data_IF_348647427863
#
_entry.id   IF_348647427863
#
_cell.length_a   1.000
_cell.length_b   1.000
_cell.length_c   1.000
_cell.angle_alpha   90.00
_cell.angle_beta   90.00
_cell.angle_gamma   90.00
#
_symmetry.space_group_name_H-M   'P 1'
#
loop_
_entity.id
_entity.type
_entity.pdbx_description
1 polymer ?
#
# COMPACT_ATOMS: atom_id res chain seq x y z
N UNK A 1 -12.59 -19.27 18.72
CA UNK A 1 -13.34 -18.67 17.90
C UNK A 1 -11.83 -18.03 16.23
N UNK A 2 -11.00 -18.70 14.99
CA UNK A 2 -10.36 -18.13 14.79
C UNK A 2 -11.37 -17.23 13.83
N UNK A 3 -10.54 -16.03 14.03
CA UNK A 3 -11.17 -14.78 13.02
C UNK A 3 -10.46 -14.82 11.85
N UNK A 4 -10.80 -15.52 11.07
CA UNK A 4 -10.54 -15.43 9.73
C UNK A 4 -11.12 -13.93 9.19
N UNK A 5 -10.11 -13.56 8.33
CA UNK A 5 -9.70 -12.55 7.71
C UNK A 5 -10.69 -12.67 6.40
N UNK A 6 -11.81 -12.02 6.00
CA UNK A 6 -12.48 -12.53 5.19
C UNK A 6 -12.69 -11.25 3.98
N UNK A 7 -11.24 -11.90 3.15
CA UNK A 7 -10.85 -10.72 2.07
C UNK A 7 -12.18 -10.04 0.84
N UNK A 8 -12.06 -8.80 0.84
CA UNK A 8 -13.44 -8.39 0.35
C UNK A 8 -13.59 -8.66 -0.97
N UNK A 9 -12.40 -8.56 -1.78
CA UNK A 9 -13.00 -9.27 -2.94
C UNK A 9 -13.65 -10.48 -2.85
N UNK A 10 -14.28 -11.35 -2.31
CA UNK A 10 -14.47 -12.68 -2.92
C UNK A 10 -15.56 -12.63 -2.60
N UNK A 11 -16.57 -11.53 -1.27
CA UNK A 11 -17.83 -11.64 -0.95
C UNK A 11 -18.77 -10.23 -1.90
N UNK A 12 -18.55 -10.49 -3.29
CA UNK A 12 -19.42 -9.84 -4.15
C UNK A 12 -20.07 -11.12 -5.01
N UNK A 13 -21.30 -11.62 -4.07
CA UNK A 13 -22.57 -12.48 -4.75
C UNK A 13 -23.49 -12.18 -4.07
N UNK A 14 -23.49 -12.87 -2.72
CA UNK A 14 -24.60 -12.83 -2.40
C UNK A 14 -25.19 -12.33 -0.37
N UNK A 15 -24.52 -12.18 0.04
CA UNK A 15 -24.35 -10.49 1.39
C UNK A 15 -24.93 -9.30 1.44
N UNK A 16 -26.10 -9.15 1.67
CA UNK A 16 -26.49 -7.52 2.15
C UNK A 16 -25.94 -7.39 3.09
N UNK A 17 -24.79 -6.44 3.11
CA UNK A 17 -24.13 -6.08 4.45
C UNK A 17 -24.44 -4.31 5.21
N UNK A 18 -25.65 -4.30 4.70
CA UNK A 18 -26.30 -2.81 5.03
C UNK A 18 -26.82 -2.59 6.90
N UNK A 19 -26.62 -3.92 7.62
CA UNK A 19 -27.05 -4.20 8.81
C UNK A 19 -26.47 -2.88 9.66
N UNK A 20 -27.14 -1.96 10.00
CA UNK A 20 -26.43 -0.85 10.82
C UNK A 20 -25.33 -1.31 12.12
N UNK A 21 -25.70 -2.24 12.88
CA UNK A 21 -24.63 -2.87 13.36
C UNK A 21 -23.06 -3.39 12.96
N UNK A 22 -23.17 -3.68 11.41
CA UNK A 22 -22.05 -3.97 10.69
C UNK A 22 -20.98 -2.54 10.45
N UNK A 23 -19.60 -2.86 11.04
CA UNK A 23 -18.63 -1.98 11.15
C UNK A 23 -17.53 -2.40 10.43
N UNK A 24 -16.69 -2.00 9.32
CA UNK A 24 -16.07 -2.32 8.61
C UNK A 24 -14.54 -2.59 9.71
N UNK A 25 -13.68 -3.40 10.21
CA UNK A 25 -12.91 -3.59 11.28
C UNK A 25 -11.69 -3.57 10.49
N UNK A 26 -11.53 -3.87 9.10
CA UNK A 26 -10.28 -3.78 8.47
C UNK A 26 -10.47 -3.34 6.85
N UNK A 27 -9.84 -2.64 5.70
CA UNK A 27 -9.77 -2.68 4.77
C UNK A 27 -8.44 -2.38 4.44
N UNK A 28 -7.94 -3.31 3.06
CA UNK A 28 -6.27 -2.95 2.61
C UNK A 28 -6.83 -2.36 1.22
N UNK A 29 -5.54 -1.40 1.30
CA UNK A 29 -5.27 -0.66 -0.22
C UNK A 29 -4.35 -1.57 -1.23
N UNK A 30 -4.01 -1.96 -1.82
CA UNK A 30 -2.97 -2.34 -2.51
C UNK A 30 -2.27 -1.65 -3.34
N UNK A 31 -1.18 -1.32 -3.86
CA UNK A 31 -0.95 -0.34 -4.97
C UNK A 31 0.75 -1.39 -5.33
N UNK A 32 0.55 -1.66 -6.77
CA UNK A 32 1.62 -2.23 -7.15
C UNK A 32 2.67 -1.37 -7.84
N UNK A 33 3.88 -1.27 -7.54
CA UNK A 33 5.21 -0.34 -8.57
C UNK A 33 6.25 -1.68 -8.73
N UNK A 34 6.53 -0.69 -9.91
CA UNK A 34 7.19 -1.41 -11.45
C UNK A 34 8.45 -1.31 -10.78
N UNK A 35 8.86 -1.65 -9.73
CA UNK A 35 10.29 -1.47 -9.22
C UNK A 35 10.53 -2.85 -7.91
N UNK A 36 11.64 -3.52 -8.18
CA UNK A 36 12.14 -4.56 -6.75
C UNK A 36 12.42 -3.70 -5.55
N UNK A 37 11.46 -4.46 -4.67
CA UNK A 37 11.46 -3.74 -3.08
C UNK A 37 13.11 -3.91 -3.05
N UNK A 38 14.07 -4.59 -3.15
CA UNK A 38 15.77 -4.42 -3.00
C UNK A 38 15.87 -3.08 -3.28
N UNK A 39 15.39 -2.38 -4.22
CA UNK A 39 15.94 -0.91 -5.05
C UNK A 39 14.96 -0.01 -4.06
N UNK A 40 14.01 -0.55 -3.56
CA UNK A 40 13.24 0.92 -2.83
C UNK A 40 13.70 1.08 -1.35
N UNK A 41 13.72 2.59 -1.36
CA UNK A 41 13.68 2.93 0.09
C UNK A 41 12.34 3.60 0.52
N UNK A 42 11.81 3.03 1.83
CA UNK A 42 10.11 3.72 1.65
C UNK A 42 10.39 3.83 3.36
N UNK A 43 9.83 5.33 3.07
CA UNK A 43 9.54 5.48 4.63
C UNK A 43 7.93 6.58 4.81
N UNK A 44 7.55 6.32 6.20
CA UNK A 44 6.51 7.03 6.40
C UNK A 44 6.63 8.17 7.77
N UNK A 45 6.93 9.17 7.32
CA UNK A 45 7.54 10.08 8.38
C UNK A 45 6.92 9.94 9.92
N UNK A 46 5.66 9.27 9.66
CA UNK A 46 4.23 9.57 10.99
C UNK A 46 5.18 8.03 11.32
N UNK A 47 4.98 7.39 10.97
CA UNK A 47 5.45 6.06 12.08
C UNK A 47 6.29 6.33 12.90
N UNK A 48 6.22 5.37 13.72
CA UNK A 48 7.47 5.16 15.13
C UNK A 48 8.33 4.21 14.69
N UNK A 49 7.80 3.10 13.96
CA UNK A 49 8.59 2.06 13.63
C UNK A 49 8.72 1.15 12.19
N UNK A 50 9.71 0.52 11.90
CA UNK A 50 9.86 -0.01 10.74
C UNK A 50 11.20 -1.48 11.23
N UNK A 51 10.30 -1.85 9.21
CA UNK A 51 11.30 -3.29 9.91
C UNK A 51 11.05 -4.38 8.46
N UNK A 52 12.47 -5.08 8.23
CA UNK A 52 12.65 -5.64 7.18
C UNK A 52 12.66 -7.26 7.41
N UNK A 53 12.24 -8.05 6.76
CA UNK A 53 11.98 -9.53 7.11
C UNK A 53 12.74 -10.17 5.87
N UNK A 54 13.12 -11.36 6.36
CA UNK A 54 13.69 -12.02 4.16
C UNK A 54 13.42 -13.05 5.26
N UNK A 55 13.42 -13.79 4.08
CA UNK A 55 12.78 -15.49 3.69
C UNK A 55 13.79 -16.07 4.59
N UNK A 56 13.57 -17.47 4.69
CA UNK A 56 14.97 -18.17 5.04
C UNK A 56 16.48 -18.11 3.96
N UNK A 57 16.34 -18.22 2.52
CA UNK A 57 17.20 -18.01 1.86
C UNK A 57 17.57 -16.99 1.23
N UNK A 58 17.29 -15.74 1.73
CA UNK A 58 17.35 -14.24 1.72
C UNK A 58 16.69 -13.95 0.30
N UNK A 59 16.27 -14.62 -0.47
CA UNK A 59 16.07 -14.57 -2.05
C UNK A 59 14.46 -13.14 -1.68
N UNK A 60 13.76 -12.96 -1.20
CA UNK A 60 12.68 -12.34 -0.64
C UNK A 60 12.81 -11.61 0.72
N UNK A 61 12.22 -10.17 0.36
CA UNK A 61 11.82 -9.74 1.68
C UNK A 61 10.54 -8.27 1.76
N UNK A 62 10.03 -8.72 2.90
CA UNK A 62 9.18 -8.30 3.27
C UNK A 62 8.83 -6.62 4.42
N UNK A 63 8.98 -5.76 4.02
CA UNK A 63 9.43 -4.65 5.07
C UNK A 63 7.71 -4.06 5.26
N UNK A 64 7.75 -3.89 6.47
CA UNK A 64 6.77 -3.02 7.34
C UNK A 64 6.77 -2.08 7.87
N UNK A 65 5.83 -0.90 8.33
CA UNK A 65 6.19 0.30 8.55
C UNK A 65 4.98 -0.10 9.60
N UNK A 66 5.08 0.73 10.86
CA UNK A 66 4.17 0.16 11.40
C UNK A 66 4.21 -0.70 12.35
N UNK A 67 2.92 -1.46 13.56
CA UNK A 67 2.87 -2.28 13.90
C UNK A 67 1.37 -3.13 13.18
N UNK A 68 1.62 -4.51 13.98
CA UNK A 68 0.25 -5.07 13.21
C UNK A 68 -0.85 -4.76 14.10
N UNK A 69 -0.81 -3.79 15.08
CA UNK A 69 -1.79 -3.37 16.23
C UNK A 69 -2.04 -1.96 15.87
N UNK A 70 -0.93 -1.65 14.99
CA UNK A 70 -1.51 -0.08 14.45
C UNK A 70 -2.70 0.44 13.65
N UNK A 71 -2.84 1.98 13.79
CA UNK A 71 -4.23 1.78 13.29
C UNK A 71 -3.95 2.04 11.72
N UNK A 72 -2.98 2.02 11.33
CA UNK A 72 -2.22 1.71 9.56
C UNK A 72 -1.22 0.78 9.74
N UNK A 73 -1.10 -0.30 9.03
CA UNK A 73 -0.04 -0.78 8.89
C UNK A 73 0.44 -0.59 7.14
N UNK A 74 1.45 -0.33 6.88
CA UNK A 74 2.10 -0.76 5.29
C UNK A 74 2.87 -1.87 5.70
N UNK A 75 2.46 -2.69 4.83
CA UNK A 75 3.55 -3.76 4.10
C UNK A 75 4.04 -3.69 2.65
N UNK A 76 4.74 -3.91 2.67
CA UNK A 76 5.48 -3.66 1.23
C UNK A 76 6.41 -5.53 0.78
N UNK A 77 6.33 -5.73 0.01
CA UNK A 77 6.27 -7.48 -0.60
C UNK A 77 6.59 -7.18 -2.11
N UNK A 78 7.61 -8.25 -2.28
CA UNK A 78 8.02 -8.42 -3.95
C UNK A 78 6.49 -9.61 -4.46
N UNK A 79 6.63 -9.39 -5.53
CA UNK A 79 5.28 -10.31 -6.23
C UNK A 79 6.01 -11.64 -6.65
N UNK A 80 5.64 -12.61 -6.73
CA UNK A 80 6.47 -13.36 -7.30
C UNK A 80 6.51 -13.55 -8.65
N UNK A 81 5.63 -12.94 -9.75
CA UNK A 81 5.25 -13.18 -10.82
C UNK A 81 6.15 -12.11 -11.89
N UNK A 82 6.93 -10.60 -11.20
CA UNK A 82 7.11 -9.72 -12.04
C UNK A 82 7.89 -8.67 -11.92
N UNK A 83 8.92 -9.37 -10.73
CA UNK A 83 10.01 -8.09 -9.90
C UNK A 83 9.06 -6.96 -9.51
N UNK A 84 8.08 -6.95 -9.38
CA UNK A 84 7.22 -5.46 -8.88
C UNK A 84 7.24 -5.69 -7.00
N UNK A 85 6.71 -4.47 -7.03
CA UNK A 85 6.84 -4.36 -5.19
C UNK A 85 5.41 -3.68 -4.90
N UNK A 86 4.52 -5.04 -4.11
CA UNK A 86 3.29 -4.55 -3.78
C UNK A 86 3.32 -3.75 -2.52
N UNK A 87 3.04 -2.49 -2.34
CA UNK A 87 2.53 -1.43 -1.45
C UNK A 87 1.14 -1.92 -0.29
N UNK A 88 1.19 -2.11 0.27
CA UNK A 88 -0.45 -2.62 1.06
C UNK A 88 -0.38 -1.56 1.92
N UNK A 89 -1.69 -0.79 2.09
CA UNK A 89 -2.40 0.35 3.11
C UNK A 89 -3.18 -0.72 4.12
N UNK A 90 -2.73 -1.08 5.42
CA UNK A 90 -3.58 -2.06 5.84
C UNK A 90 -3.98 -1.19 7.22
N UNK A 91 -5.77 -0.85 6.73
CA UNK A 91 -6.30 0.17 7.67
C UNK A 91 -6.68 -0.79 8.92
N UNK A 92 -6.63 -0.52 10.01
CA UNK A 92 -7.77 -0.80 11.24
C UNK A 92 -8.67 0.00 11.96
N UNK A 93 -9.58 -0.15 10.64
CA UNK A 93 -10.62 1.47 11.33
C UNK A 93 -12.32 0.53 11.54
N UNK A 94 -12.51 1.12 12.77
CA UNK A 94 -14.00 0.62 13.36
C UNK A 94 -15.05 1.74 12.83
N UNK A 95 -15.02 1.35 11.40
CA UNK A 95 -16.10 2.50 10.62
C UNK A 95 -16.80 2.39 10.00
N UNK A 96 -18.41 2.69 10.35
CA UNK A 96 -19.74 2.15 9.72
C UNK A 96 -19.41 2.35 7.97
N UNK A 97 -19.51 1.11 6.89
CA UNK A 97 -19.51 1.02 5.85
C UNK A 97 -19.94 2.00 4.95
N UNK A 98 -21.02 2.67 5.18
CA UNK A 98 -21.45 4.47 4.45
C UNK A 98 -20.52 5.49 4.92
N UNK A 99 -19.83 5.24 6.04
CA UNK A 99 -18.55 6.77 6.70
C UNK A 99 -17.31 6.27 6.20
N UNK A 100 -17.29 5.19 5.46
CA UNK A 100 -15.75 4.70 4.94
C UNK A 100 -15.57 5.60 3.96
N UNK A 101 -16.29 5.96 3.25
CA UNK A 101 -15.58 7.30 1.55
C UNK A 101 -15.25 8.38 2.08
N UNK A 102 -15.81 8.62 3.47
CA UNK A 102 -15.69 10.04 4.05
C UNK A 102 -14.58 9.90 5.28
N UNK A 103 -13.92 8.35 5.48
CA UNK A 103 -12.94 8.62 6.18
C UNK A 103 -11.53 9.63 5.61
N UNK A 104 -10.59 10.59 5.62
CA UNK A 104 -10.00 11.22 5.62
C UNK A 104 -8.49 10.87 5.53
N UNK A 105 -8.27 10.05 7.26
CA UNK A 105 -7.41 9.07 7.65
C UNK A 105 -6.35 8.09 6.43
N UNK A 106 -7.18 7.49 5.72
CA UNK A 106 -6.73 6.41 4.47
C UNK A 106 -6.02 7.76 3.46
N UNK A 107 -6.85 8.79 3.44
CA UNK A 107 -6.48 10.04 1.91
C UNK A 107 -5.03 10.40 2.44
N UNK A 108 -4.95 10.90 3.35
CA UNK A 108 -4.23 11.52 4.40
C UNK A 108 -2.58 10.32 4.44
N UNK A 109 -2.74 9.33 4.17
CA UNK A 109 -2.01 8.30 4.48
C UNK A 109 -0.84 7.72 3.21
N UNK A 110 -1.65 7.62 2.10
CA UNK A 110 -0.97 8.11 0.55
C UNK A 110 0.18 8.81 0.69
N UNK A 111 -0.67 10.49 0.71
CA UNK A 111 0.65 11.59 1.06
C UNK A 111 1.76 11.08 1.55
N UNK A 112 1.54 10.71 3.02
CA UNK A 112 2.64 10.81 3.91
C UNK A 112 3.50 9.28 3.28
N UNK A 113 3.42 8.67 2.75
CA UNK A 113 4.07 7.43 2.16
C UNK A 113 5.37 8.66 0.89
N UNK A 114 6.74 7.97 1.61
CA UNK A 114 7.39 8.74 1.00
C UNK A 114 8.54 7.24 0.49
N UNK A 115 8.37 6.96 -0.98
CA UNK A 115 9.03 6.29 -2.09
C UNK A 115 10.09 6.88 -2.43
N UNK A 116 11.87 6.08 -2.48
CA UNK A 116 12.98 7.06 -3.60
C UNK A 116 13.33 5.42 -4.19
N UNK A 117 13.88 5.83 -5.09
CA UNK A 117 14.71 5.12 -6.08
C UNK A 117 15.98 4.79 -5.48
N UNK A 118 16.75 3.91 -5.30
CA UNK A 118 17.92 3.59 -4.80
C UNK A 118 18.89 3.13 -5.86
N UNK A 119 18.32 2.97 -7.15
CA UNK A 119 19.60 3.49 -8.27
C UNK A 119 19.48 4.08 -8.20
N UNK A 120 18.65 5.48 -8.69
CA UNK A 120 18.56 6.77 -8.71
C UNK A 120 19.62 7.94 -7.65
N UNK A 121 19.76 6.94 -6.91
CA UNK A 121 20.15 8.15 -5.63
C UNK A 121 21.64 7.04 -5.78
N UNK A 122 22.17 5.97 -6.33
CA UNK A 122 23.72 5.65 -6.17
C UNK A 122 24.06 6.40 -7.52
N UNK A 123 23.34 6.82 -8.82
CA UNK A 123 23.79 7.30 -10.00
C UNK A 123 24.29 8.68 -9.91
N UNK A 124 23.15 9.56 -9.26
CA UNK A 124 23.06 10.86 -8.95
C UNK A 124 24.45 11.31 -8.01
N UNK A 125 24.54 10.16 -7.10
CA UNK A 125 25.69 11.08 -5.93
C UNK A 125 27.44 10.57 -6.27
N UNK A 126 27.69 10.11 -7.59
CA UNK A 126 29.06 10.09 -7.64
C UNK A 126 30.01 9.56 -6.77
N UNK A 127 29.73 9.22 -5.45
CA UNK A 127 30.69 8.50 -4.34
C UNK A 127 30.37 9.44 -2.97
N UNK A 128 29.72 10.19 -3.22
CA UNK A 128 29.04 11.23 -1.97
C UNK A 128 28.25 10.43 -1.28
N UNK A 129 27.59 9.65 -1.15
CA UNK A 129 26.43 8.22 -0.50
C UNK A 129 27.32 7.11 0.02
N UNK A 130 28.03 7.72 1.61
CA UNK A 130 28.55 6.45 2.09
C UNK A 130 28.00 4.97 1.91
N UNK A 131 29.03 4.23 1.21
CA UNK A 131 28.15 2.53 0.92
C UNK A 131 27.40 2.16 2.69
N UNK A 132 28.24 2.45 3.47
CA UNK A 132 27.77 1.63 4.73
C UNK A 132 26.33 1.51 5.01
N UNK A 133 25.22 3.50 4.87
CA UNK A 133 24.90 3.65 5.03
C UNK A 133 23.56 3.44 3.92
N UNK A 134 24.03 2.52 2.71
CA UNK A 134 23.75 2.09 1.92
C UNK A 134 23.08 1.06 2.12
N UNK A 135 23.62 0.06 2.27
CA UNK A 135 23.61 -1.34 3.34
C UNK A 135 22.53 -1.19 3.97
N UNK A 136 22.72 -0.15 5.08
CA UNK A 136 22.14 -0.54 6.01
C UNK A 136 20.57 0.11 5.96
N UNK A 137 20.09 1.13 5.27
CA UNK A 137 18.55 0.96 4.70
C UNK A 137 18.11 0.01 3.94
N UNK A 138 19.13 -0.74 3.19
CA UNK A 138 18.57 -1.82 2.73
C UNK A 138 18.69 -2.75 3.31
N UNK A 139 19.05 -2.81 4.54
CA UNK A 139 18.75 -4.11 5.53
C UNK A 139 17.74 -3.98 6.37
N UNK A 140 17.38 -2.20 7.02
CA UNK A 140 16.84 -2.28 7.77
C UNK A 140 15.89 -1.16 8.21
N UNK A 141 16.11 -0.56 6.77
CA UNK A 141 14.87 0.42 6.16
C UNK A 141 15.78 2.13 6.77
N UNK A 142 14.66 2.56 5.67
CA UNK A 142 15.35 4.56 5.35
C UNK A 142 15.01 5.14 7.44
N UNK A 143 13.95 4.56 7.62
CA UNK A 143 13.75 5.17 9.02
C UNK A 143 14.95 4.87 10.42
N UNK A 144 14.94 3.44 10.72
CA UNK A 144 15.89 3.08 11.24
C UNK A 144 17.54 3.54 10.87
N UNK A 145 17.94 3.78 9.69
CA UNK A 145 18.51 4.47 9.12
C UNK A 145 19.16 6.04 9.82
N UNK A 146 17.89 6.94 9.23
CA UNK A 146 18.07 8.43 9.77
C UNK A 146 17.80 7.97 11.05
N UNK A 147 17.45 7.26 12.24
CA UNK A 147 17.40 7.61 13.45
C UNK A 147 19.17 7.46 14.25
N UNK A 148 19.92 6.53 13.34
CA UNK A 148 21.25 6.20 13.44
C UNK A 148 21.96 7.91 13.43
N UNK A 149 21.29 8.63 13.13
CA UNK A 149 22.06 9.73 12.05
C UNK A 149 22.24 11.33 13.05
N UNK A 150 23.06 11.78 13.30
CA UNK A 150 23.22 12.84 13.58
C UNK A 150 22.30 14.32 12.84
N UNK A 151 21.63 15.14 13.62
CA UNK A 151 20.92 16.04 12.63
C UNK A 151 20.95 16.37 11.29
N UNK A 152 21.81 17.51 11.65
CA UNK A 152 22.65 17.61 10.33
C UNK A 152 22.97 16.87 9.36
N UNK A 153 23.36 15.10 9.45
CA UNK A 153 23.66 14.24 8.32
C UNK A 153 22.37 13.40 8.16
N UNK A 154 21.56 13.49 8.76
CA UNK A 154 19.47 13.62 8.21
C UNK A 154 18.94 14.46 7.37
N UNK A 155 19.55 15.65 7.43
CA UNK A 155 19.12 16.82 6.62
C UNK A 155 20.05 16.30 5.18
N UNK A 156 21.30 16.02 5.21
CA UNK A 156 22.31 15.78 3.93
C UNK A 156 21.34 14.55 3.52
N UNK A 157 21.06 13.64 4.19
CA UNK A 157 20.44 12.00 3.25
C UNK A 157 18.87 12.84 2.88
N UNK A 158 18.41 13.42 3.60
CA UNK A 158 17.19 14.07 2.54
C UNK A 158 16.97 14.90 1.59
N UNK A 159 18.31 15.57 1.61
CA UNK A 159 18.64 16.20 0.32
C UNK A 159 18.66 15.25 -0.69
N UNK A 160 19.78 14.42 -0.54
CA UNK A 160 20.10 13.55 -1.42
C UNK A 160 19.51 12.62 -1.89
N UNK A 161 18.01 12.08 -1.01
CA UNK A 161 16.76 11.17 -1.60
C UNK A 161 16.08 11.84 -2.37
N UNK A 162 15.88 13.25 -2.37
CA UNK A 162 14.77 13.85 -2.85
C UNK A 162 14.49 14.35 -3.96
N UNK A 163 15.96 14.12 -5.20
CA UNK A 163 15.90 14.23 -6.29
C UNK A 163 15.37 13.09 -6.51
N UNK A 164 15.49 11.43 -5.87
CA UNK A 164 14.94 10.08 -6.30
C UNK A 164 13.83 9.51 -5.83
N UNK A 165 12.92 10.46 -5.13
CA UNK A 165 11.81 10.25 -5.06
C UNK A 165 10.83 9.97 -5.76
N UNK A 166 10.20 8.81 -5.64
CA UNK A 166 9.15 8.22 -6.65
C UNK A 166 7.97 9.06 -6.76
N UNK A 167 7.40 9.59 -7.55
CA UNK A 167 6.08 10.08 -7.71
C UNK A 167 4.91 8.27 -7.95
N UNK A 168 5.53 7.83 -7.02
CA UNK A 168 4.76 6.40 -6.92
C UNK A 168 3.25 6.94 -7.02
N UNK A 169 2.75 7.81 -6.62
CA UNK A 169 1.57 8.51 -6.30
C UNK A 169 1.27 10.17 -6.66
N UNK A 170 1.05 10.04 -7.55
CA UNK A 170 0.17 11.46 -8.04
C UNK A 170 -1.06 11.21 -6.41
N UNK A 171 -0.75 11.98 -5.40
CA UNK A 171 -1.71 11.62 -4.72
C UNK A 171 -2.79 11.50 -4.82
N UNK A 172 -3.43 12.32 -5.92
CA UNK A 172 -4.83 12.58 -6.48
C UNK A 172 -5.74 11.56 -7.08
N UNK A 173 -4.35 10.55 -8.27
CA UNK A 173 -5.17 10.00 -9.00
C UNK A 173 -5.20 8.92 -8.31
N UNK A 174 -4.13 8.35 -7.31
CA UNK A 174 -4.31 7.09 -6.71
C UNK A 174 -5.20 7.04 -5.73
N UNK A 175 -5.65 8.22 -4.62
CA UNK A 175 -6.87 8.39 -4.27
C UNK A 175 -8.14 8.55 -5.52
N UNK A 176 -8.37 8.92 -6.34
CA UNK A 176 -9.34 9.39 -6.69
C UNK A 176 -9.53 7.48 -7.79
N UNK A 177 -8.64 6.86 -7.73
CA UNK A 177 -8.89 5.29 -8.12
C UNK A 177 -9.52 4.18 -6.92
N UNK A 178 -8.61 4.71 -5.83
CA UNK A 178 -9.04 4.32 -4.51
C UNK A 178 -10.23 4.15 -4.18
N UNK A 179 -10.42 5.70 -4.49
CA UNK A 179 -12.13 6.02 -4.07
C UNK A 179 -13.08 5.47 -4.64
N UNK A 180 -13.07 5.48 -5.98
CA UNK A 180 -14.26 5.16 -7.16
C UNK A 180 -14.49 3.57 -6.96
N UNK A 181 -13.25 2.57 -6.52
CA UNK A 181 -13.25 1.21 -6.18
C UNK A 181 -13.88 1.16 -4.72
N UNK A 182 -13.58 2.08 -3.71
CA UNK A 182 -14.25 2.20 -2.92
C UNK A 182 -15.37 1.95 -2.59
N UNK A 183 -15.74 3.42 -3.25
CA UNK A 183 -17.40 3.29 -3.68
C UNK A 183 -18.43 2.62 -4.28
N UNK A 184 -18.02 1.84 -5.41
CA UNK A 184 -18.16 0.87 -5.69
C UNK A 184 -18.32 -0.37 -5.35
N UNK A 185 -17.37 -0.74 -4.33
CA UNK A 185 -17.51 -2.02 -3.74
C UNK A 185 -19.01 -1.39 -2.36
N UNK A 186 -18.10 -0.11 -1.27
CA UNK A 186 -20.03 0.35 -0.64
C UNK A 186 -20.94 -0.18 -1.08
N UNK A 187 -21.08 0.71 -2.27
CA UNK A 187 -22.71 0.20 -3.32
C UNK A 187 -23.17 -1.73 -3.46
N UNK A 188 -22.20 -1.84 -3.79
CA UNK A 188 -22.28 -3.73 -4.28
C UNK A 188 -22.61 -3.84 -2.85
N UNK A 189 -22.38 -3.80 -1.74
CA UNK A 189 -22.32 -4.00 -0.40
C UNK A 189 -23.63 -3.37 0.32
N UNK A 190 -24.10 -2.27 0.16
CA UNK A 190 -25.55 -1.95 0.31
C UNK A 190 -27.05 -2.02 -0.76
N UNK A 191 -26.28 -2.26 -1.70
CA UNK A 191 -27.27 -2.46 -2.83
C UNK A 191 -27.73 -0.99 -3.39
N UNK A 192 -26.89 0.09 -2.86
CA UNK A 192 -27.19 1.54 -3.67
C UNK A 192 -26.37 1.97 -4.22
N UNK A 193 -26.76 2.01 -5.64
CA UNK A 193 -25.73 2.55 -6.58
C UNK A 193 -26.34 4.03 -7.19
N UNK A 194 -27.14 4.12 -6.05
CA UNK A 194 -27.92 5.89 -6.00
C UNK A 194 -26.72 6.99 -6.60
N UNK A 195 -25.48 6.84 -6.01
CA UNK A 195 -24.43 7.63 -5.55
C UNK A 195 -23.19 7.35 -6.59
N UNK A 196 -23.35 6.42 -7.71
CA UNK A 196 -22.21 6.32 -8.58
C UNK A 196 -22.47 6.66 -9.82
N UNK A 197 -22.03 7.58 -10.30
CA UNK A 197 -21.42 7.37 -12.05
C UNK A 197 -20.97 5.95 -12.47
N UNK A 198 -21.61 5.24 -12.71
CA UNK A 198 -21.43 3.78 -12.89
C UNK A 198 -20.70 3.72 -14.64
N UNK A 199 -19.78 2.95 -14.62
CA UNK A 199 -19.40 2.60 -16.49
C UNK A 199 -20.24 2.19 -16.53
N UNK A 200 -20.61 2.38 -17.89
CA UNK A 200 -21.62 1.40 -18.90
C UNK A 200 -22.06 -0.02 -18.80
N UNK A 201 -23.34 -0.76 -17.99
CA UNK A 201 -23.09 -2.24 -17.42
C UNK A 201 -22.70 -3.01 -18.23
N UNK A 202 -22.03 -2.86 -19.22
CA UNK A 202 -21.67 -3.76 -20.74
C UNK A 202 -20.01 -3.91 -20.16
N UNK A 203 -19.19 -2.91 -19.71
CA UNK A 203 -17.84 -2.66 -19.39
C UNK A 203 -18.00 -3.74 -17.89
N UNK A 204 -19.45 -3.78 -17.09
CA UNK A 204 -18.38 -4.32 -16.20
C UNK A 204 -19.10 -5.60 -16.15
N UNK A 205 -19.94 -5.97 -16.92
CA UNK A 205 -19.90 -7.54 -17.49
C UNK A 205 -18.67 -7.99 -17.91
N UNK A 206 -18.58 -7.15 -18.79
CA UNK A 206 -16.75 -7.61 -19.86
C UNK A 206 -15.49 -8.00 -18.93
N UNK A 207 -15.87 -6.62 -17.55
CA UNK A 207 -14.66 -6.85 -16.40
C UNK A 207 -14.68 -7.98 -15.85
N UNK A 208 -16.09 -8.10 -15.21
CA UNK A 208 -16.46 -9.50 -14.24
C UNK A 208 -16.23 -10.80 -15.25
N UNK A 209 -16.22 -10.72 -16.11
CA UNK A 209 -16.59 -12.21 -16.87
C UNK A 209 -14.87 -12.43 -17.46
N UNK A 210 -14.30 -11.27 -17.72
CA UNK A 210 -12.79 -11.63 -17.67
C UNK A 210 -11.84 -11.96 -16.71
N UNK A 211 -12.45 -11.51 -15.37
CA UNK A 211 -11.92 -11.82 -13.92
C UNK A 211 -11.90 -13.27 -13.77
N UNK A 212 -13.41 -13.63 -13.77
CA UNK A 212 -14.05 -14.76 -13.54
C UNK A 212 -13.52 -15.72 -14.59
N UNK A 213 -13.15 -15.95 -15.80
CA UNK A 213 -13.02 -16.76 -16.84
C UNK A 213 -11.57 -17.18 -16.34
N UNK A 214 -10.41 -16.43 -16.24
CA UNK A 214 -8.77 -16.35 -15.55
C UNK A 214 -8.87 -17.67 -14.09
N UNK A 215 -9.91 -16.84 -12.94
CA UNK A 215 -10.25 -17.76 -11.67
C UNK A 215 -10.33 -19.28 -12.33
N UNK A 216 -11.05 -19.92 -13.26
CA UNK A 216 -11.95 -20.85 -13.73
C UNK A 216 -11.40 -21.60 -14.87
N UNK A 217 -10.67 -20.96 -14.90
CA UNK A 217 -9.65 -21.34 -16.07
C UNK A 217 -8.12 -22.52 -14.90
N UNK A 218 -7.97 -21.87 -14.31
CA UNK A 218 -7.08 -22.89 -13.59
C UNK A 218 -7.67 -23.88 -12.07
N UNK A 219 -8.84 -24.83 -12.89
CA UNK A 219 -9.67 -25.84 -12.25
C UNK A 219 -9.66 -26.37 -12.87
#
# INVERSE_FOLDING_TARGET
MHKHPFWLEQLLGEFRLDHPAFKVTRFDIAVDVLQPLSQLAIDNPASLSSGKFFDPVGAKSTFYIGTEKSPLQICCYERDDDYRTRIEFRFRHKVKLHLLLEDSRWQASFAALKVYDMDKVKAEQKGEFAPWLLAFITASGLKAAMSTLPVKERKKLAKMLSPAELEVYSAKRVQAKARRRLAWLVAALTNDFSKLELPDEKQLERSFDKEWAKLTAGF
#
